data_IF_963465127139
#
_entry.id   IF_963465127139
#
_cell.length_a   1.000
_cell.length_b   1.000
_cell.length_c   1.000
_cell.angle_alpha   90.00
_cell.angle_beta   90.00
_cell.angle_gamma   90.00
#
_symmetry.space_group_name_H-M   'P 1'
#
loop_
_entity.id
_entity.type
_entity.pdbx_description
1 polymer ?
#
# COMPACT_ATOMS: atom_id res chain seq x y z
N UNK A 1 14.06 -7.92 28.22
CA UNK A 1 14.63 -7.84 26.64
C UNK A 1 13.07 -8.01 25.79
N UNK A 2 12.99 -6.50 24.98
CA UNK A 2 11.65 -6.75 24.24
C UNK A 2 12.10 -7.32 22.78
N UNK A 3 11.22 -8.71 23.06
CA UNK A 3 11.79 -9.10 21.34
C UNK A 3 11.27 -7.78 20.01
N UNK A 4 12.06 -7.92 19.10
CA UNK A 4 11.38 -6.75 18.09
C UNK A 4 11.16 -7.80 17.21
N UNK A 5 9.44 -7.78 17.25
CA UNK A 5 8.72 -8.25 16.83
C UNK A 5 8.51 -8.25 14.98
N UNK A 6 9.37 -8.97 14.35
CA UNK A 6 9.36 -9.04 12.82
C UNK A 6 8.24 -9.94 12.57
N UNK A 7 7.62 -9.24 11.26
CA UNK A 7 6.28 -9.96 11.10
C UNK A 7 5.28 -9.60 9.61
N UNK A 8 5.02 -10.01 8.98
CA UNK A 8 4.38 -9.14 7.70
C UNK A 8 2.86 -8.76 8.23
N UNK A 9 3.01 -7.29 7.58
CA UNK A 9 1.54 -6.56 7.81
C UNK A 9 0.84 -6.99 6.72
N UNK A 10 -0.38 -7.17 6.88
CA UNK A 10 -1.35 -7.32 6.02
C UNK A 10 -2.84 -7.11 6.46
N UNK A 11 -3.30 -5.78 6.35
CA UNK A 11 -4.70 -5.75 6.72
C UNK A 11 -5.67 -5.08 5.42
N UNK A 12 -6.49 -4.88 5.11
CA UNK A 12 -7.66 -4.32 4.48
C UNK A 12 -8.95 -3.46 5.26
N UNK A 13 -9.21 -2.68 4.99
CA UNK A 13 -10.15 -1.95 5.85
C UNK A 13 -11.01 -1.69 4.56
N UNK A 14 -12.40 -1.40 4.45
CA UNK A 14 -13.74 -0.76 3.75
C UNK A 14 -13.61 0.42 4.44
N UNK A 15 -13.40 1.57 3.62
CA UNK A 15 -13.58 3.01 3.74
C UNK A 15 -15.09 3.45 3.68
N UNK A 16 -15.93 4.41 4.23
CA UNK A 16 -16.92 5.17 3.44
C UNK A 16 -16.88 5.37 2.47
N UNK A 17 -17.77 5.57 1.67
CA UNK A 17 -17.98 5.40 0.03
C UNK A 17 -17.51 4.44 -0.85
N UNK A 18 -17.13 3.10 -0.11
CA UNK A 18 -16.99 2.35 -0.72
C UNK A 18 -15.50 1.80 -1.23
N UNK A 19 -14.51 2.45 -0.83
CA UNK A 19 -13.05 2.88 -1.17
C UNK A 19 -12.18 1.95 -0.48
N UNK A 20 -11.19 0.75 -0.67
CA UNK A 20 -10.58 -0.26 -0.06
C UNK A 20 -9.32 0.42 0.56
N UNK A 21 -9.09 0.75 1.07
CA UNK A 21 -7.49 0.38 2.01
C UNK A 21 -7.04 -0.72 1.96
N UNK A 22 -5.83 -1.14 1.18
CA UNK A 22 -5.47 -2.37 1.42
C UNK A 22 -3.82 -1.73 1.83
N UNK A 23 -3.28 -2.36 3.14
CA UNK A 23 -1.99 -2.07 3.67
C UNK A 23 -0.89 -3.38 3.88
N UNK A 24 -0.22 -3.35 3.23
CA UNK A 24 0.78 -4.43 3.25
C UNK A 24 2.47 -4.62 3.55
N UNK A 25 3.12 -5.13 3.97
CA UNK A 25 4.51 -4.96 4.28
C UNK A 25 5.46 -6.14 5.31
N UNK A 26 6.53 -5.23 5.35
CA UNK A 26 7.05 -6.04 6.59
C UNK A 26 7.86 -4.83 7.72
N UNK A 27 7.89 -5.42 8.82
CA UNK A 27 8.39 -4.98 9.63
C UNK A 27 9.57 -5.89 10.23
N UNK A 28 10.46 -5.09 10.31
CA UNK A 28 12.26 -6.27 10.70
C UNK A 28 12.65 -5.15 12.11
N UNK A 29 13.56 -5.78 12.85
CA UNK A 29 13.49 -5.20 13.94
C UNK A 29 13.96 -3.59 13.84
N UNK A 30 14.57 -3.05 13.22
CA UNK A 30 15.09 -1.98 13.21
C UNK A 30 14.58 -1.12 11.53
N UNK A 31 13.56 -1.72 11.16
CA UNK A 31 13.50 -0.84 9.29
C UNK A 31 11.30 -1.43 9.46
N UNK A 32 10.98 -0.91 8.84
CA UNK A 32 9.42 -0.53 8.26
C UNK A 32 9.44 -0.28 6.81
N UNK A 33 8.82 -1.76 5.96
CA UNK A 33 8.62 -1.48 4.83
C UNK A 33 6.82 -1.47 4.93
N UNK A 34 6.39 -0.35 4.23
CA UNK A 34 5.04 -0.60 4.25
C UNK A 34 4.20 0.33 3.02
N UNK A 35 3.09 -0.62 2.15
CA UNK A 35 2.78 0.19 0.95
C UNK A 35 0.99 0.00 1.12
N UNK A 36 0.29 1.42 1.55
CA UNK A 36 -0.84 1.71 1.75
C UNK A 36 -1.80 2.05 0.11
N UNK A 37 -2.26 0.93 -0.56
CA UNK A 37 -2.95 0.99 -1.90
C UNK A 37 -4.05 1.45 -1.74
N UNK A 38 -4.93 2.47 -2.14
CA UNK A 38 -6.30 2.87 -1.93
C UNK A 38 -7.31 2.12 -3.54
N UNK A 39 -8.33 1.46 -3.01
CA UNK A 39 -8.79 1.05 -4.35
C UNK A 39 -10.28 1.78 -4.62
N UNK A 40 -11.01 1.67 -5.55
CA UNK A 40 -12.08 1.97 -6.03
C UNK A 40 -13.20 1.11 -5.28
N UNK A 41 -14.17 1.31 -5.33
CA UNK A 41 -15.82 -0.22 -5.32
C UNK A 41 -15.41 -1.04 -5.89
N UNK A 42 -14.74 -0.88 -7.12
CA UNK A 42 -14.61 -2.23 -8.21
C UNK A 42 -13.46 -2.53 -8.51
N UNK A 43 -12.61 -2.36 -7.33
CA UNK A 43 -11.16 -2.62 -7.14
C UNK A 43 -10.08 -2.23 -7.70
N UNK A 44 -10.28 -1.24 -8.55
CA UNK A 44 -9.50 -0.38 -9.71
C UNK A 44 -8.61 0.49 -8.66
N UNK A 45 -7.23 0.56 -8.50
CA UNK A 45 -6.07 1.16 -7.72
C UNK A 45 -6.33 2.66 -8.11
N UNK A 46 -6.14 3.23 -7.15
CA UNK A 46 -6.48 4.92 -7.27
C UNK A 46 -5.28 5.65 -7.16
N UNK A 47 -4.27 5.03 -5.77
CA UNK A 47 -3.52 5.62 -5.40
C UNK A 47 -2.71 4.34 -4.56
N UNK A 48 -1.27 4.77 -4.31
CA UNK A 48 -0.90 4.23 -3.42
C UNK A 48 0.71 4.92 -2.59
N UNK A 49 0.94 4.75 -1.40
CA UNK A 49 2.01 5.14 -0.64
C UNK A 49 2.66 4.45 -0.34
N UNK A 50 3.90 4.14 -0.49
CA UNK A 50 5.34 3.46 0.01
C UNK A 50 5.74 4.19 1.06
N UNK A 51 5.96 3.18 2.04
CA UNK A 51 7.00 3.71 3.11
C UNK A 51 8.10 3.32 3.37
N UNK A 52 9.07 3.51 3.77
CA UNK A 52 10.32 2.78 4.31
C UNK A 52 11.35 3.38 5.30
N UNK A 53 11.27 3.03 6.34
CA UNK A 53 12.12 2.96 7.32
C UNK A 53 13.08 2.33 7.36
N UNK A 54 14.95 3.01 7.33
CA UNK A 54 15.55 2.28 7.57
C UNK A 54 16.47 2.41 8.61
N UNK A 55 17.91 2.58 9.21
CA UNK A 55 18.22 2.30 10.30
C UNK A 55 18.80 3.82 10.48
N UNK A 56 18.89 4.40 9.66
CA UNK A 56 19.32 5.76 9.36
C UNK A 56 18.26 7.12 9.36
N UNK A 57 16.63 6.29 9.37
CA UNK A 57 15.60 7.41 8.97
C UNK A 57 14.84 6.60 7.89
N UNK A 58 13.72 7.47 7.50
CA UNK A 58 12.87 7.37 5.79
C UNK A 58 13.76 7.31 4.73
N UNK A 59 13.99 6.11 4.48
CA UNK A 59 14.67 6.09 3.03
C UNK A 59 13.50 6.34 1.67
N UNK A 60 12.27 6.08 2.13
CA UNK A 60 11.17 5.55 1.00
C UNK A 60 10.23 6.16 1.37
N UNK A 61 9.18 7.72 1.28
CA UNK A 61 8.14 7.77 1.47
C UNK A 61 7.52 8.95 -0.20
N UNK A 62 6.28 8.05 -0.66
CA UNK A 62 6.43 8.32 -2.25
C UNK A 62 4.69 7.83 -1.93
N UNK A 63 4.07 8.65 -2.85
CA UNK A 63 2.53 8.46 -3.22
C UNK A 63 2.82 8.53 -4.82
N UNK A 64 2.29 7.50 -5.93
CA UNK A 64 2.00 7.25 -7.01
C UNK A 64 0.21 7.26 -6.84
N UNK A 65 0.01 8.33 -7.72
CA UNK A 65 -1.61 8.07 -8.32
C UNK A 65 -1.56 7.53 -9.80
N UNK A 66 -3.03 6.78 -10.00
CA UNK A 66 -2.90 5.70 -11.11
C UNK A 66 -3.67 6.33 -11.45
N UNK A 67 -4.04 6.04 -13.32
CA UNK A 67 -5.36 6.41 -14.04
C UNK A 67 -5.90 5.09 -14.13
N UNK A 68 -7.40 5.10 -14.44
CA UNK A 68 -8.16 3.90 -14.59
C UNK A 68 -7.94 2.99 -15.49
N UNK A 69 -6.31 3.14 -16.08
CA UNK A 69 -6.07 1.71 -16.51
C UNK A 69 -4.64 1.29 -16.04
N UNK A 70 -4.52 1.67 -14.97
CA UNK A 70 -3.59 1.22 -13.53
C UNK A 70 -2.08 2.29 -14.04
N UNK A 71 -2.29 3.05 -15.17
CA UNK A 71 -0.77 3.74 -15.25
C UNK A 71 -0.25 4.92 -14.20
N UNK A 72 0.98 5.14 -14.12
CA UNK A 72 1.21 6.00 -12.92
C UNK A 72 1.02 7.17 -13.76
N UNK A 73 0.26 8.40 -13.38
CA UNK A 73 0.10 9.77 -13.83
C UNK A 73 0.60 11.03 -12.70
N UNK A 74 0.39 10.44 -11.77
CA UNK A 74 2.06 11.29 -10.90
C UNK A 74 2.92 10.29 -9.52
N UNK A 75 4.13 10.52 -9.55
CA UNK A 75 4.61 10.50 -8.36
C UNK A 75 5.62 11.12 -7.41
N UNK A 76 5.02 11.21 -6.30
CA UNK A 76 5.85 12.77 -5.42
C UNK A 76 6.40 11.95 -4.25
N UNK A 77 7.49 12.62 -3.58
CA UNK A 77 7.74 12.31 -2.14
C UNK A 77 9.20 12.10 -2.28
N UNK A 78 9.90 11.22 -1.13
CA UNK A 78 11.07 11.70 -0.97
C UNK A 78 11.60 10.06 -1.50
N UNK A 79 12.84 9.60 -2.35
CA UNK A 79 13.66 8.93 -2.23
C UNK A 79 14.68 9.11 -1.81
N UNK A 80 15.65 8.13 -1.06
CA UNK A 80 16.72 8.50 -0.53
C UNK A 80 17.42 7.82 -2.14
N UNK A 81 18.70 8.47 -1.86
CA UNK A 81 20.19 8.46 -3.21
C UNK A 81 19.93 6.98 -3.57
N UNK A 82 20.19 6.66 -4.70
CA UNK A 82 20.68 4.89 -5.02
C UNK A 82 19.15 4.54 -5.34
N UNK A 83 18.20 5.20 -4.75
CA UNK A 83 16.40 3.72 -4.52
C UNK A 83 15.91 4.19 -5.91
N UNK A 84 15.66 2.96 -7.12
CA UNK A 84 15.63 3.33 -8.21
C UNK A 84 13.83 2.97 -8.24
N UNK A 85 13.73 2.12 -7.37
CA UNK A 85 12.72 0.90 -7.16
C UNK A 85 11.06 1.52 -7.64
N UNK A 86 10.35 1.37 -8.70
CA UNK A 86 9.31 2.13 -9.21
C UNK A 86 8.39 1.55 -7.88
N UNK A 87 7.28 3.04 -7.83
CA UNK A 87 6.19 2.40 -6.23
C UNK A 87 5.09 0.85 -7.27
N UNK A 88 5.56 1.05 -8.47
CA UNK A 88 4.34 -0.55 -9.23
C UNK A 88 5.05 -1.72 -8.68
N UNK A 89 6.53 -1.81 -8.77
CA UNK A 89 7.13 -2.71 -8.21
C UNK A 89 6.79 -3.62 -7.02
N UNK A 90 6.43 -2.42 -6.06
CA UNK A 90 6.08 -2.79 -4.61
C UNK A 90 4.59 -3.03 -4.36
N UNK A 91 3.70 -2.63 -5.07
CA UNK A 91 2.32 -2.59 -5.01
C UNK A 91 1.40 -4.20 -5.29
N UNK A 92 0.93 -4.71 -4.44
CA UNK A 92 0.34 -6.04 -4.95
C UNK A 92 -0.94 -6.22 -5.36
N UNK A 93 -1.68 -7.02 -5.68
CA UNK A 93 -2.77 -7.38 -6.42
C UNK A 93 -3.67 -7.54 -4.80
N UNK A 94 -5.27 -7.06 -4.78
CA UNK A 94 -5.89 -6.65 -4.01
C UNK A 94 -5.89 -8.46 -3.82
N UNK A 95 -6.20 -8.49 -2.78
CA UNK A 95 -6.79 -10.36 -1.87
C UNK A 95 -7.91 -10.66 -2.25
N UNK A 96 -8.08 -11.74 -2.83
CA UNK A 96 -9.68 -12.20 -3.37
C UNK A 96 -10.68 -12.19 -1.89
N UNK A 97 -10.56 -12.36 -0.45
CA UNK A 97 -10.98 -11.62 0.28
C UNK A 97 -11.58 -10.27 0.63
N UNK A 98 -11.09 -9.00 -0.12
CA UNK A 98 -11.19 -8.18 -0.10
C UNK A 98 -11.79 -7.98 -1.42
N UNK A 99 -11.68 -8.46 -2.79
CA UNK A 99 -12.55 -8.40 -3.86
C UNK A 99 -13.93 -8.55 -3.77
N UNK A 100 -14.51 -9.96 -2.98
CA UNK A 100 -15.56 -10.19 -2.55
C UNK A 100 -16.22 -8.97 -1.89
N UNK A 101 -15.62 -8.32 -0.59
CA UNK A 101 -16.10 -7.09 -0.17
C UNK A 101 -16.71 -6.30 -1.35
N UNK A 102 -16.19 -5.90 -2.31
CA UNK A 102 -16.19 -4.78 -3.43
C UNK A 102 -17.35 -5.77 -4.45
N UNK A 103 -17.63 -6.91 -3.92
CA UNK A 103 -18.51 -7.22 -5.18
C UNK A 103 -20.43 -7.40 -4.27
N UNK A 104 -20.72 -7.09 -2.94
CA UNK A 104 -21.66 -7.73 -2.67
C UNK A 104 -22.20 -6.05 -2.60
N UNK A 105 -23.37 -5.38 -3.54
CA UNK A 105 -24.02 -4.38 -3.06
C UNK A 105 -25.34 -4.82 -2.46
N UNK A 106 -25.29 -4.32 -1.56
CA UNK A 106 -26.26 -4.44 -0.62
C UNK A 106 -27.43 -5.60 -0.53
N UNK A 107 -26.97 -6.20 0.25
CA UNK A 107 -28.20 -7.61 0.91
C UNK A 107 -28.38 -6.98 2.09
N UNK A 108 -29.85 -6.07 2.03
CA UNK A 108 -30.90 -6.48 3.09
C UNK A 108 -32.03 -5.47 2.74
#
# INVERSE_FOLDING_TARGET
MTEARTGQIETVQTQPGGTLLYTHGHRFPDNVQMVEQRHNAAGTLLSARVTWSGFVGRVLDVTATFDTQGRTVKEEGHRAPGLTTPVTALILPLPARAQQTCAEPGGS
#
